data_IF_569947243638
#
_entry.id   IF_569947243638
#
_cell.length_a   1.000
_cell.length_b   1.000
_cell.length_c   1.000
_cell.angle_alpha   90.00
_cell.angle_beta   90.00
_cell.angle_gamma   90.00
#
_symmetry.space_group_name_H-M   'P 1'
#
loop_
_entity.id
_entity.type
_entity.pdbx_description
1 polymer ?
#
# COMPACT_ATOMS: atom_id res chain seq x y z
N UNK A 1 -11.64 15.62 6.38
CA UNK A 1 -11.66 14.34 5.41
C UNK A 1 -10.72 13.89 4.98
N UNK A 2 -9.33 14.55 5.09
CA UNK A 2 -7.90 14.19 5.08
C UNK A 2 -7.38 12.63 5.63
N UNK A 3 -7.67 12.83 6.86
CA UNK A 3 -7.69 11.80 7.94
C UNK A 3 -8.17 10.19 7.34
N UNK A 4 -9.68 10.40 6.78
CA UNK A 4 -10.15 9.11 6.54
C UNK A 4 -9.19 8.68 4.93
N UNK A 5 -9.13 9.74 4.20
CA UNK A 5 -8.28 8.91 2.46
C UNK A 5 -7.14 8.15 2.80
N UNK A 6 -5.96 9.12 4.15
CA UNK A 6 -4.79 8.42 4.54
C UNK A 6 -5.13 6.87 4.90
N UNK A 7 -6.19 6.70 6.08
CA UNK A 7 -6.45 5.53 6.62
C UNK A 7 -6.85 4.21 5.43
N UNK A 8 -7.63 4.79 4.70
CA UNK A 8 -7.92 3.87 3.78
C UNK A 8 -7.01 3.35 2.85
N UNK A 9 -6.04 3.82 2.53
CA UNK A 9 -5.18 4.10 1.56
C UNK A 9 -3.88 3.20 2.75
N UNK A 10 -3.74 3.34 3.88
CA UNK A 10 -2.77 2.56 4.62
C UNK A 10 -3.53 1.60 4.37
N UNK A 11 -4.45 1.13 4.62
CA UNK A 11 -5.03 -0.10 5.19
C UNK A 11 -5.09 -0.92 4.19
N UNK A 12 -5.50 -0.43 2.81
CA UNK A 12 -5.17 -1.11 1.64
C UNK A 12 -3.42 -1.62 1.21
N UNK A 13 -2.87 -1.04 1.67
CA UNK A 13 -1.53 -1.20 1.42
C UNK A 13 -0.95 -2.24 2.68
N UNK A 14 -1.77 -1.92 3.79
CA UNK A 14 -1.25 -3.51 4.96
C UNK A 14 -1.78 -4.45 4.51
N UNK A 15 -3.39 -4.21 4.15
CA UNK A 15 -3.99 -5.63 3.99
C UNK A 15 -3.24 -6.36 2.50
N UNK A 16 -3.07 -5.71 1.44
CA UNK A 16 -1.99 -6.01 0.83
C UNK A 16 -0.32 -6.81 0.99
N UNK A 17 -0.01 -6.35 1.77
CA UNK A 17 1.34 -6.65 2.71
C UNK A 17 0.87 -8.18 2.90
N UNK A 18 0.54 -7.64 3.88
CA UNK A 18 -0.18 -8.82 5.16
C UNK A 18 -0.79 -10.26 4.15
N UNK A 19 -1.43 -10.23 3.67
CA UNK A 19 -1.70 -11.37 2.80
C UNK A 19 -0.35 -11.83 2.26
N UNK A 20 0.03 -11.10 1.14
CA UNK A 20 1.31 -11.80 0.84
C UNK A 20 2.32 -12.63 1.93
N UNK A 21 2.80 -11.63 3.26
CA UNK A 21 3.78 -12.16 4.06
C UNK A 21 2.92 -13.83 4.70
N UNK A 22 1.33 -13.34 4.54
CA UNK A 22 0.78 -14.64 5.29
C UNK A 22 1.21 -16.10 3.98
N UNK A 23 1.30 -15.87 3.22
CA UNK A 23 0.90 -16.72 1.90
C UNK A 23 2.83 -17.34 2.07
N UNK A 24 3.50 -15.97 1.77
CA UNK A 24 4.82 -16.31 2.10
C UNK A 24 5.50 -17.09 3.15
N UNK A 25 5.20 -17.22 4.29
CA UNK A 25 5.15 -17.39 5.68
C UNK A 25 6.36 -16.75 6.13
N UNK A 26 6.10 -15.49 5.75
CA UNK A 26 7.50 -14.12 6.29
C UNK A 26 7.54 -13.40 7.39
N UNK A 27 8.06 -13.70 8.04
CA UNK A 27 8.94 -12.37 9.52
C UNK A 27 7.86 -11.56 9.15
N UNK A 28 6.97 -10.23 9.66
CA UNK A 28 6.79 -9.31 9.10
C UNK A 28 7.20 -8.16 9.90
N UNK A 29 8.00 -8.67 11.51
CA UNK A 29 9.18 -7.90 11.90
C UNK A 29 10.56 -7.96 11.48
N UNK A 30 10.76 -8.87 10.75
CA UNK A 30 12.27 -8.69 9.75
C UNK A 30 12.35 -7.63 8.13
N UNK A 31 12.56 -6.98 8.48
CA UNK A 31 12.29 -5.77 7.06
C UNK A 31 13.09 -5.93 5.73
N UNK A 32 14.02 -7.41 5.70
CA UNK A 32 14.67 -8.11 5.10
C UNK A 32 13.83 -9.37 4.27
N UNK A 33 12.91 -9.92 5.01
CA UNK A 33 11.89 -10.81 5.33
C UNK A 33 10.99 -10.37 4.31
N UNK A 34 10.33 -9.03 4.44
CA UNK A 34 9.17 -8.31 4.01
C UNK A 34 9.89 -7.50 2.55
N UNK A 35 10.36 -7.62 2.71
CA UNK A 35 11.60 -7.09 1.02
C UNK A 35 11.25 -7.87 0.11
N UNK A 36 11.60 -9.17 0.61
CA UNK A 36 12.23 -10.13 -0.57
C UNK A 36 10.69 -11.28 -0.80
N UNK A 37 9.75 -11.15 0.51
CA UNK A 37 8.43 -11.48 0.30
C UNK A 37 7.45 -10.46 -0.83
N UNK A 38 8.14 -9.12 -0.87
CA UNK A 38 7.23 -8.17 -1.55
C UNK A 38 7.53 -8.10 -2.69
N UNK A 39 9.17 -8.61 -3.71
CA UNK A 39 10.12 -7.81 -4.73
C UNK A 39 9.02 -8.05 -5.78
N UNK A 40 8.03 -9.55 -5.92
CA UNK A 40 7.62 -9.95 -7.29
C UNK A 40 6.44 -9.20 -7.27
N UNK A 41 5.61 -8.52 -6.44
CA UNK A 41 4.63 -8.00 -6.06
C UNK A 41 4.30 -6.62 -6.28
N UNK A 42 5.17 -5.79 -6.15
CA UNK A 42 5.35 -4.86 -6.53
C UNK A 42 4.81 -4.11 -7.65
N UNK A 43 4.49 -4.63 -8.80
CA UNK A 43 4.12 -4.17 -9.90
C UNK A 43 2.50 -4.58 -9.93
N UNK A 44 2.04 -5.19 -8.83
CA UNK A 44 0.22 -5.75 -8.88
C UNK A 44 -0.34 -4.69 -7.61
N UNK A 45 0.49 -3.66 -7.36
CA UNK A 45 -0.11 -2.46 -6.35
C UNK A 45 -0.82 -1.87 -7.31
N UNK A 46 0.05 -1.12 -7.91
CA UNK A 46 -0.97 0.01 -8.89
C UNK A 46 -2.20 -0.87 -9.46
N UNK A 47 -2.18 -1.82 -10.08
CA UNK A 47 -3.47 -2.21 -10.89
C UNK A 47 -4.44 -2.81 -9.65
N UNK A 48 -4.10 -2.88 -9.05
CA UNK A 48 -5.12 -3.97 -7.35
C UNK A 48 -5.52 -2.02 -6.75
N UNK A 49 -4.88 -1.29 -6.85
CA UNK A 49 -4.54 0.13 -5.89
C UNK A 49 -6.39 0.80 -6.94
N UNK A 50 -6.40 0.93 -7.87
CA UNK A 50 -6.39 1.36 -9.25
C UNK A 50 -8.21 0.81 -9.11
N UNK A 51 -8.49 -0.18 -8.87
CA UNK A 51 -10.19 -0.81 -8.70
C UNK A 51 -10.84 -0.19 -7.39
N UNK A 52 -9.60 0.45 -6.33
CA UNK A 52 -10.12 0.58 -4.84
C UNK A 52 -11.28 1.55 -5.23
N UNK A 53 -12.64 1.91 -4.31
CA UNK A 53 -13.08 2.49 -4.28
C UNK A 53 -12.50 4.43 -3.56
N UNK A 54 -11.61 4.39 -3.27
CA UNK A 54 -10.94 5.51 -2.65
C UNK A 54 -9.87 6.04 -3.86
N UNK A 55 -9.70 5.44 -5.09
CA UNK A 55 -9.15 6.04 -6.16
C UNK A 55 -9.82 6.07 -6.92
N UNK A 56 -11.07 5.19 -7.02
CA UNK A 56 -12.26 6.22 -8.20
C UNK A 56 -12.88 7.61 -7.69
N UNK A 57 -12.96 7.48 -6.55
CA UNK A 57 -13.45 9.22 -5.22
C UNK A 57 -12.18 10.13 -5.79
N UNK A 58 -10.90 10.11 -5.81
CA UNK A 58 -9.79 10.74 -5.73
C UNK A 58 -9.11 11.27 -7.17
N UNK A 59 -9.32 10.37 -8.60
CA UNK A 59 -8.86 10.26 -9.29
C UNK A 59 -9.29 11.71 -10.18
N UNK A 60 -8.53 12.47 -11.02
CA UNK A 60 -8.66 13.66 -10.81
C UNK A 60 -9.88 15.14 -10.80
N UNK A 61 -9.61 15.05 -9.28
CA UNK A 61 -10.52 15.88 -8.35
C UNK A 61 -9.51 16.27 -7.47
N UNK A 62 -10.15 17.30 -6.45
CA UNK A 62 -9.17 18.19 -5.67
C UNK A 62 -8.47 17.32 -4.28
N UNK A 63 -9.06 16.43 -4.38
CA UNK A 63 -8.28 15.33 -3.26
C UNK A 63 -7.53 13.99 -4.25
N UNK A 64 -7.04 14.09 -5.27
CA UNK A 64 -5.96 13.65 -6.34
C UNK A 64 -4.71 13.70 -5.71
N UNK A 65 -3.99 15.06 -5.64
CA UNK A 65 -2.63 14.90 -4.76
C UNK A 65 -2.53 14.54 -3.52
N UNK A 66 -3.46 14.68 -2.98
CA UNK A 66 -3.44 14.22 -1.09
C UNK A 66 -3.63 12.64 -1.83
N UNK A 67 -4.24 11.86 -2.05
CA UNK A 67 -4.16 10.52 -2.86
C UNK A 67 -2.81 9.70 -3.37
N UNK A 68 -1.91 10.75 -4.23
CA UNK A 68 -0.73 9.91 -4.55
C UNK A 68 0.36 10.13 -3.24
N UNK A 69 0.13 11.54 -2.77
CA UNK A 69 1.53 11.73 -1.85
C UNK A 69 1.10 10.50 -0.57
N UNK A 70 -0.67 10.30 -0.27
CA UNK A 70 -0.44 9.45 0.74
C UNK A 70 -0.21 7.78 0.34
N UNK A 71 -0.51 7.61 -0.91
CA UNK A 71 0.01 6.57 -1.68
C UNK A 71 1.62 6.12 -2.07
N UNK A 72 2.18 6.93 -2.06
CA UNK A 72 3.86 7.64 -2.21
C UNK A 72 4.19 6.87 -0.86
N UNK A 73 3.62 7.32 0.46
CA UNK A 73 4.04 7.06 1.70
C UNK A 73 4.17 5.72 2.04
N UNK A 74 3.42 5.11 2.06
CA UNK A 74 2.87 3.62 2.03
C UNK A 74 3.61 3.36 1.28
N UNK A 75 3.87 3.30 -0.01
CA UNK A 75 4.81 2.61 -1.15
C UNK A 75 5.74 2.18 -0.40
N UNK A 76 6.54 3.53 -0.29
CA UNK A 76 8.10 3.79 0.29
C UNK A 76 7.85 3.12 1.56
N UNK A 77 7.24 2.89 2.45
CA UNK A 77 7.38 2.06 3.72
C UNK A 77 7.83 0.51 3.60
N UNK A 78 6.98 -0.13 2.38
CA UNK A 78 6.86 -1.12 1.85
C UNK A 78 8.54 -1.52 1.01
N UNK A 79 9.23 -0.57 0.34
CA UNK A 79 10.34 -0.53 0.00
C UNK A 79 11.08 -0.79 0.78
N UNK A 80 10.98 -0.16 2.18
CA UNK A 80 11.91 -0.19 3.22
C UNK A 80 11.75 -1.91 4.01
N UNK A 81 11.09 -2.27 3.72
CA UNK A 81 10.54 -3.22 4.52
C UNK A 81 9.63 -3.28 5.83
N UNK A 82 8.74 -2.03 5.55
CA UNK A 82 7.95 -1.77 6.83
C UNK A 82 6.19 -1.50 6.44
N UNK A 83 5.46 -2.32 7.65
CA UNK A 83 4.50 -2.36 7.22
C UNK A 83 3.59 -0.86 7.76
N UNK A 84 2.59 -0.36 6.33
CA UNK A 84 2.49 1.17 6.86
C UNK A 84 1.28 0.98 8.27
#
# INVERSE_FOLDING_TARGET
>A
MTNQLEISIRDFFHDFASDILLQAHADSNDPQAVKMALLDHFEEIYPRFAKTEVFKQCFEKEDHELMVEAYKKNFTLLLQGRLP
#
